data_IF_025437740289
#
_entry.id   IF_025437740289
#
_cell.length_a   1.000
_cell.length_b   1.000
_cell.length_c   1.000
_cell.angle_alpha   90.00
_cell.angle_beta   90.00
_cell.angle_gamma   90.00
#
_symmetry.space_group_name_H-M   'P 1'
#
loop_
_entity.id
_entity.type
_entity.pdbx_description
1 polymer ?
#
# COMPACT_ATOMS: atom_id res chain seq x y z
N UNK A 1 1.53 -8.10 56.98
CA UNK A 1 2.33 -8.41 55.61
C UNK A 1 1.56 -7.15 54.52
N UNK A 2 2.06 -6.80 53.71
CA UNK A 2 1.49 -5.78 52.89
C UNK A 2 0.75 -6.67 51.85
N UNK A 3 -0.92 -6.62 51.80
CA UNK A 3 -2.01 -8.16 51.19
C UNK A 3 -1.62 -7.43 49.50
N UNK A 4 -1.56 -9.01 48.92
CA UNK A 4 -1.09 -8.96 47.87
C UNK A 4 -2.28 -8.46 46.52
N UNK A 5 -2.88 -7.26 46.27
CA UNK A 5 -3.84 -6.18 45.74
C UNK A 5 -3.97 -7.31 44.27
N UNK A 6 -2.95 -7.30 43.86
CA UNK A 6 -3.11 -7.72 42.18
C UNK A 6 -3.54 -9.19 42.42
N UNK A 7 -3.05 -9.81 43.10
CA UNK A 7 -3.34 -11.47 43.32
C UNK A 7 -4.65 -11.68 43.65
N UNK A 8 -5.63 -10.15 44.43
CA UNK A 8 -6.94 -10.54 44.51
C UNK A 8 -7.98 -9.88 43.55
N UNK A 9 -7.18 -9.19 42.57
CA UNK A 9 -8.59 -9.18 41.36
C UNK A 9 -8.75 -10.53 40.89
N UNK A 10 -10.24 -10.59 39.91
CA UNK A 10 -10.93 -11.49 39.27
C UNK A 10 -10.25 -12.09 38.14
N UNK A 11 -10.13 -13.12 38.17
CA UNK A 11 -9.28 -13.56 37.06
C UNK A 11 -9.19 -12.86 35.08
N UNK A 12 -10.94 -12.72 35.23
CA UNK A 12 -10.66 -11.19 34.03
C UNK A 12 -10.16 -10.52 33.88
N UNK A 13 -9.33 -9.59 35.16
CA UNK A 13 -9.14 -8.41 35.13
C UNK A 13 -7.76 -8.75 34.88
N UNK A 14 -7.32 -9.56 35.49
CA UNK A 14 -6.17 -9.87 35.50
C UNK A 14 -5.19 -10.79 34.02
N UNK A 15 -6.07 -11.52 33.50
CA UNK A 15 -6.01 -11.62 31.63
C UNK A 15 -6.35 -10.59 31.36
N UNK A 16 -6.87 -9.66 31.48
CA UNK A 16 -6.88 -8.43 30.56
C UNK A 16 -5.70 -7.58 31.12
N UNK A 17 -5.52 -7.62 31.82
CA UNK A 17 -3.87 -6.49 32.02
C UNK A 17 -2.89 -7.62 31.58
N UNK A 18 -2.62 -8.61 31.77
CA UNK A 18 -1.49 -9.71 31.02
C UNK A 18 -1.32 -9.46 29.55
N UNK A 19 -2.97 -9.04 29.05
CA UNK A 19 -3.28 -9.35 27.41
C UNK A 19 -2.68 -7.57 27.02
N UNK A 20 -2.08 -6.79 27.92
CA UNK A 20 -1.43 -5.47 27.49
C UNK A 20 -0.07 -5.70 27.72
N UNK A 21 0.79 -6.45 28.41
CA UNK A 21 2.25 -6.72 28.52
C UNK A 21 2.52 -7.27 27.43
N UNK A 22 3.88 -6.68 26.74
CA UNK A 22 4.69 -7.99 26.00
C UNK A 22 4.77 -8.88 26.40
N UNK A 23 4.40 -10.11 25.48
CA UNK A 23 4.67 -11.56 26.06
C UNK A 23 5.75 -12.34 27.31
N UNK A 24 6.66 -11.68 26.62
CA UNK A 24 7.92 -12.24 28.00
C UNK A 24 7.65 -11.35 29.29
N UNK A 25 7.15 -10.04 29.39
CA UNK A 25 7.28 -9.37 30.48
C UNK A 25 5.54 -10.25 31.06
N UNK A 26 4.87 -10.61 30.47
CA UNK A 26 3.65 -11.79 30.90
C UNK A 26 4.03 -13.02 31.62
N UNK A 27 5.02 -13.56 31.02
CA UNK A 27 5.63 -14.58 31.28
C UNK A 27 6.40 -14.40 32.65
N UNK A 28 7.07 -12.99 32.14
CA UNK A 28 8.16 -13.22 34.18
C UNK A 28 6.75 -12.77 35.10
N UNK A 29 5.82 -12.22 34.92
CA UNK A 29 5.10 -12.35 36.12
C UNK A 29 5.06 -13.77 36.61
N UNK A 30 5.22 -14.99 35.86
CA UNK A 30 5.32 -15.81 36.80
C UNK A 30 6.32 -16.38 38.16
N UNK A 31 7.17 -15.12 38.37
CA UNK A 31 8.22 -15.96 39.18
C UNK A 31 7.86 -14.68 40.24
N UNK A 32 6.45 -13.84 40.29
CA UNK A 32 6.05 -12.75 41.34
C UNK A 32 5.84 -13.90 43.00
N UNK A 33 4.97 -14.79 42.26
CA UNK A 33 4.29 -15.98 43.49
C UNK A 33 4.15 -17.59 42.68
N UNK A 34 4.01 -18.27 43.63
CA UNK A 34 2.99 -19.70 42.69
C UNK A 34 1.76 -19.45 42.23
N UNK A 35 0.68 -18.33 42.70
CA UNK A 35 -0.42 -18.14 41.98
C UNK A 35 -0.25 -17.04 41.05
N UNK A 36 0.92 -16.50 40.64
CA UNK A 36 1.25 -16.25 38.91
C UNK A 36 1.64 -17.36 38.50
N UNK A 37 2.19 -18.19 38.64
CA UNK A 37 3.02 -19.08 37.79
C UNK A 37 2.79 -19.49 36.72
N UNK A 38 1.14 -19.56 36.20
CA UNK A 38 0.56 -19.98 35.17
C UNK A 38 -0.48 -18.95 34.89
N UNK A 39 -0.58 -17.65 35.08
CA UNK A 39 -1.92 -16.68 34.74
C UNK A 39 -1.46 -16.45 33.35
N UNK A 40 0.00 -16.63 32.46
CA UNK A 40 0.24 -15.53 31.56
C UNK A 40 -0.31 -16.99 30.42
N UNK A 41 -0.21 -18.10 30.93
CA UNK A 41 -0.70 -19.35 29.92
C UNK A 41 -2.08 -19.65 29.16
N UNK A 42 -2.99 -18.33 29.22
CA UNK A 42 -3.92 -17.84 29.13
C UNK A 42 -4.40 -17.11 27.96
N UNK A 43 -3.06 -16.09 27.68
CA UNK A 43 -2.71 -15.39 27.19
C UNK A 43 -3.44 -15.52 25.55
N UNK A 44 -4.07 -14.31 24.94
CA UNK A 44 -4.59 -14.86 23.90
C UNK A 44 -3.98 -14.50 22.56
N UNK A 45 -2.68 -13.91 22.98
CA UNK A 45 -1.79 -12.75 21.82
C UNK A 45 -0.63 -13.45 21.96
N UNK A 46 0.40 -13.80 21.28
CA UNK A 46 1.76 -14.50 21.34
C UNK A 46 2.05 -13.97 20.42
N UNK A 47 2.73 -13.04 20.73
CA UNK A 47 4.01 -11.99 19.49
C UNK A 47 5.45 -12.66 19.98
N UNK A 48 5.95 -12.92 18.95
CA UNK A 48 7.27 -13.58 18.95
C UNK A 48 7.96 -12.48 18.33
N UNK A 49 8.26 -11.00 18.21
CA UNK A 49 8.87 -10.22 17.15
C UNK A 49 9.89 -9.90 17.45
N UNK A 50 11.04 -8.99 16.59
CA UNK A 50 12.27 -8.62 17.07
C UNK A 50 12.53 -7.50 18.08
N UNK A 51 11.80 -6.86 18.47
CA UNK A 51 11.66 -6.12 20.24
C UNK A 51 11.95 -6.89 21.08
N UNK A 52 10.42 -7.90 21.17
CA UNK A 52 10.58 -9.10 22.44
C UNK A 52 11.81 -9.83 22.30
N UNK A 53 12.54 -10.07 20.91
CA UNK A 53 12.94 -11.50 20.90
C UNK A 53 14.49 -11.27 21.26
N UNK A 54 14.87 -9.95 20.40
CA UNK A 54 16.33 -9.63 20.13
C UNK A 54 17.25 -10.11 21.40
N UNK A 55 17.25 -9.52 22.16
CA UNK A 55 18.25 -10.09 22.99
C UNK A 55 18.04 -11.46 23.35
N UNK A 56 17.00 -12.39 23.52
CA UNK A 56 16.54 -14.01 23.57
C UNK A 56 17.37 -14.82 22.48
N UNK A 57 17.32 -14.12 21.31
CA UNK A 57 17.20 -14.43 19.94
C UNK A 57 19.20 -15.10 19.87
N UNK A 58 19.69 -13.82 20.64
CA UNK A 58 21.34 -14.09 20.56
C UNK A 58 21.85 -14.84 21.95
N UNK A 59 21.03 -14.57 22.43
CA UNK A 59 21.52 -15.32 24.21
C UNK A 59 20.98 -17.32 24.30
N UNK A 60 19.99 -17.28 23.86
CA UNK A 60 18.99 -18.65 23.37
C UNK A 60 18.74 -19.34 22.37
N UNK A 61 18.22 -20.66 22.39
CA UNK A 61 17.80 -21.23 21.43
C UNK A 61 16.06 -21.18 21.19
N UNK A 62 15.90 -19.73 20.11
CA UNK A 62 14.75 -19.64 20.19
C UNK A 62 13.47 -19.86 19.67
N UNK A 63 14.08 -21.67 19.40
CA UNK A 63 12.52 -22.58 18.71
C UNK A 63 12.59 -23.62 20.18
N UNK A 64 13.44 -23.55 21.21
CA UNK A 64 13.14 -23.77 22.44
C UNK A 64 12.51 -23.40 23.18
N UNK A 65 12.53 -22.18 23.08
CA UNK A 65 11.45 -20.87 23.92
C UNK A 65 10.16 -21.02 23.21
N UNK A 66 9.78 -20.80 21.81
CA UNK A 66 8.50 -21.22 21.61
C UNK A 66 8.12 -22.31 21.36
N UNK A 67 8.66 -23.31 21.71
CA UNK A 67 8.71 -24.55 22.00
C UNK A 67 7.75 -24.97 22.98
N UNK A 68 8.56 -24.22 24.11
CA UNK A 68 8.25 -24.57 25.50
C UNK A 68 7.13 -23.66 25.93
N UNK A 69 7.30 -22.43 25.36
CA UNK A 69 5.67 -21.56 25.68
C UNK A 69 4.69 -22.00 24.64
N UNK A 70 4.52 -22.30 23.79
CA UNK A 70 3.38 -23.20 23.03
C UNK A 70 2.92 -24.91 23.52
N UNK A 71 3.92 -25.49 24.59
CA UNK A 71 3.38 -26.75 25.41
C UNK A 71 3.23 -26.33 26.35
N UNK A 72 2.96 -25.15 27.07
CA UNK A 72 2.71 -24.76 28.17
C UNK A 72 1.20 -23.97 28.10
N UNK A 73 0.90 -23.58 26.84
CA UNK A 73 -0.34 -22.54 26.56
C UNK A 73 -1.26 -23.43 26.52
N UNK A 74 -2.49 -23.17 27.28
CA UNK A 74 -3.75 -23.47 27.55
C UNK A 74 -4.75 -22.77 26.86
N UNK A 75 -4.31 -21.52 26.71
CA UNK A 75 -5.36 -20.50 26.02
C UNK A 75 -5.87 -20.92 24.94
N UNK A 76 -6.98 -20.14 24.08
CA UNK A 76 -7.25 -19.84 22.57
C UNK A 76 -5.98 -19.18 22.33
N UNK A 77 -5.04 -19.50 21.52
CA UNK A 77 -4.34 -18.37 20.93
C UNK A 77 -4.99 -17.56 19.39
N UNK A 78 -5.45 -16.41 19.66
CA UNK A 78 -6.26 -15.72 18.59
C UNK A 78 -5.55 -14.92 17.63
N UNK A 79 -4.26 -14.15 18.35
CA UNK A 79 -3.27 -14.14 17.56
C UNK A 79 -1.79 -14.49 17.49
N UNK A 80 -1.06 -14.86 16.46
CA UNK A 80 0.44 -15.01 16.90
C UNK A 80 1.23 -14.36 15.53
N UNK A 81 2.14 -13.53 16.35
CA UNK A 81 3.03 -13.42 15.32
C UNK A 81 4.63 -14.24 15.65
N UNK A 82 5.26 -13.87 14.53
CA UNK A 82 6.71 -14.34 14.27
C UNK A 82 7.93 -14.15 13.61
N UNK A 83 8.33 -13.59 14.43
CA UNK A 83 9.57 -13.15 13.48
C UNK A 83 10.91 -13.26 14.04
N UNK A 84 11.63 -13.74 12.70
CA UNK A 84 13.03 -14.69 12.45
C UNK A 84 13.75 -14.35 11.27
N UNK A 85 15.61 -14.02 11.70
CA UNK A 85 16.11 -13.84 11.08
C UNK A 85 16.85 -15.07 10.57
N UNK A 86 16.84 -16.50 11.09
CA UNK A 86 17.67 -17.67 10.92
C UNK A 86 16.37 -18.83 9.95
N UNK A 87 17.11 -19.17 8.86
CA UNK A 87 16.32 -20.05 7.96
C UNK A 87 16.33 -21.58 8.70
N UNK A 88 17.31 -21.67 9.93
CA UNK A 88 16.95 -22.88 10.38
C UNK A 88 15.49 -23.14 11.54
N UNK A 89 15.34 -21.78 11.16
CA UNK A 89 13.80 -22.08 12.22
C UNK A 89 12.46 -22.37 11.06
N UNK A 90 12.58 -22.34 10.10
CA UNK A 90 11.42 -22.64 8.76
C UNK A 90 11.03 -23.90 9.22
N UNK A 91 11.93 -25.10 9.61
CA UNK A 91 11.77 -26.38 9.84
C UNK A 91 9.99 -26.54 10.56
N UNK A 92 10.60 -25.67 11.90
CA UNK A 92 9.95 -26.07 13.07
C UNK A 92 8.26 -25.18 13.44
N UNK A 93 8.29 -24.14 11.97
CA UNK A 93 6.80 -23.69 12.12
C UNK A 93 5.96 -24.81 11.92
N UNK A 94 6.41 -25.63 10.99
CA UNK A 94 5.23 -27.01 10.89
C UNK A 94 3.94 -27.18 12.34
N UNK A 95 5.18 -27.63 13.28
CA UNK A 95 4.65 -27.92 15.02
C UNK A 95 4.22 -26.73 15.23
N UNK A 96 4.33 -25.58 15.67
CA UNK A 96 4.05 -24.11 15.85
C UNK A 96 2.69 -23.93 15.35
N UNK A 97 2.43 -24.13 13.73
CA UNK A 97 1.37 -23.94 13.28
C UNK A 97 0.03 -24.68 13.98
N UNK A 98 0.18 -26.03 13.96
CA UNK A 98 -0.74 -27.28 14.69
C UNK A 98 -1.10 -26.45 16.00
N UNK A 99 -0.69 -25.76 16.88
CA UNK A 99 -1.27 -24.75 18.24
C UNK A 99 -2.44 -23.86 17.40
N UNK A 100 -1.98 -23.56 16.37
CA UNK A 100 -3.09 -22.26 15.69
C UNK A 100 -4.33 -22.66 15.46
N UNK A 101 -5.16 -23.67 15.70
CA UNK A 101 -6.38 -23.83 15.15
C UNK A 101 -6.77 -23.50 15.40
N UNK A 102 -6.94 -21.86 16.09
CA UNK A 102 -8.03 -21.18 16.39
C UNK A 102 -7.41 -19.61 16.33
N UNK A 103 -6.33 -19.69 15.46
CA UNK A 103 -5.93 -18.16 15.42
C UNK A 103 -6.38 -17.37 14.44
N UNK A 104 -6.63 -15.86 14.31
CA UNK A 104 -7.47 -15.26 13.95
C UNK A 104 -6.69 -14.15 12.46
N UNK A 105 -5.26 -14.20 13.56
CA UNK A 105 -4.37 -13.08 12.79
C UNK A 105 -3.26 -13.81 13.18
N UNK A 106 -2.86 -14.37 12.20
CA UNK A 106 -1.08 -14.48 12.00
C UNK A 106 -0.13 -13.85 10.93
N UNK A 107 0.81 -13.33 11.13
CA UNK A 107 1.88 -12.70 11.04
C UNK A 107 3.35 -13.74 11.16
N UNK A 108 3.53 -13.97 9.87
CA UNK A 108 4.82 -14.37 9.71
C UNK A 108 6.18 -14.04 8.85
N UNK A 109 6.84 -13.18 9.35
CA UNK A 109 7.72 -12.34 9.01
C UNK A 109 9.73 -13.01 8.98
N UNK A 110 10.25 -13.59 7.51
CA UNK A 110 10.91 -14.17 7.24
C UNK A 110 11.93 -13.39 6.80
N UNK A 111 12.76 -12.48 7.67
CA UNK A 111 13.76 -11.72 7.90
C UNK A 111 15.22 -13.03 7.34
N UNK A 112 15.22 -13.84 6.45
CA UNK A 112 16.13 -14.82 6.27
C UNK A 112 17.63 -14.11 5.37
N UNK A 113 18.20 -13.55 5.29
CA UNK A 113 19.31 -12.68 4.10
C UNK A 113 19.43 -13.63 3.31
N UNK A 114 18.97 -13.61 1.63
CA UNK A 114 19.09 -14.59 0.93
C UNK A 114 18.36 -15.94 0.41
N UNK A 115 17.70 -16.19 1.36
CA UNK A 115 16.42 -17.14 1.52
C UNK A 115 15.08 -16.92 1.10
N UNK A 116 14.36 -18.13 0.28
CA UNK A 116 12.89 -17.85 -0.05
C UNK A 116 12.38 -18.99 0.66
N UNK A 117 12.21 -19.19 2.01
CA UNK A 117 11.69 -20.04 2.67
C UNK A 117 10.18 -20.25 2.29
N UNK A 118 9.84 -22.05 1.65
CA UNK A 118 8.84 -22.48 1.49
C UNK A 118 7.67 -22.22 2.82
N UNK A 119 6.56 -21.40 2.62
CA UNK A 119 5.79 -21.07 3.64
C UNK A 119 4.91 -22.74 3.75
N UNK A 120 4.86 -22.81 4.81
CA UNK A 120 4.03 -24.41 5.37
C UNK A 120 2.53 -24.56 4.86
N UNK A 121 2.57 -25.66 4.41
CA UNK A 121 1.22 -26.05 3.61
C UNK A 121 0.16 -25.85 4.47
N UNK A 122 0.38 -26.39 6.35
CA UNK A 122 0.03 -25.99 7.58
C UNK A 122 -0.96 -24.94 7.42
N UNK A 123 -0.53 -23.52 7.00
CA UNK A 123 -1.10 -22.49 7.23
C UNK A 123 -2.28 -22.74 5.92
N UNK A 124 -2.81 -23.45 5.19
CA UNK A 124 -3.61 -23.56 4.58
C UNK A 124 -5.05 -24.05 5.00
N UNK A 125 -4.46 -24.70 6.28
CA UNK A 125 -5.33 -25.52 7.43
C UNK A 125 -6.12 -24.65 8.64
N UNK A 126 -5.85 -23.61 8.64
CA UNK A 126 -6.08 -22.35 9.52
C UNK A 126 -7.69 -21.85 9.04
N UNK A 127 -8.89 -22.29 9.63
CA UNK A 127 -10.28 -22.10 9.10
C UNK A 127 -10.51 -20.87 9.85
N UNK A 128 -10.28 -20.50 10.67
CA UNK A 128 -10.60 -19.26 11.24
C UNK A 128 -9.84 -17.57 11.08
N UNK A 129 -8.90 -17.73 10.06
CA UNK A 129 -7.92 -16.51 9.81
C UNK A 129 -9.18 -15.56 9.40
N UNK A 130 -8.65 -14.26 9.84
CA UNK A 130 -9.06 -12.63 9.71
C UNK A 130 -8.31 -12.00 9.08
N UNK A 131 -7.17 -12.39 9.43
CA UNK A 131 -5.73 -11.40 9.17
C UNK A 131 -4.90 -12.34 8.66
N UNK A 132 -3.87 -12.15 7.87
CA UNK A 132 -2.80 -12.85 7.33
C UNK A 132 -1.68 -11.55 6.52
N UNK A 133 -0.87 -11.46 7.40
CA UNK A 133 0.35 -11.31 7.37
C UNK A 133 1.69 -11.90 6.78
N UNK A 134 2.15 -11.64 5.77
CA UNK A 134 3.37 -12.57 5.44
C UNK A 134 4.20 -11.72 4.48
N UNK A 135 5.70 -11.80 5.60
CA UNK A 135 6.71 -11.17 4.57
C UNK A 135 7.86 -12.05 4.35
N UNK A 136 8.57 -11.88 3.15
CA UNK A 136 8.88 -12.70 2.42
C UNK A 136 8.56 -14.19 2.48
N UNK A 137 9.11 -15.16 1.48
CA UNK A 137 8.93 -16.47 1.40
C UNK A 137 7.95 -16.96 0.22
N UNK A 138 7.89 -18.22 -0.08
CA UNK A 138 7.35 -18.93 -1.09
C UNK A 138 5.76 -19.05 -0.36
N UNK A 139 4.69 -19.09 -1.30
CA UNK A 139 3.10 -19.19 -0.87
C UNK A 139 2.66 -20.00 -2.17
N UNK A 140 2.45 -21.21 -1.59
CA UNK A 140 2.25 -22.19 -2.86
C UNK A 140 1.10 -23.15 -2.04
N UNK A 141 0.00 -22.43 -2.74
CA UNK A 141 -1.50 -22.95 -2.26
C UNK A 141 -1.74 -24.53 -2.54
N UNK A 142 -1.80 -25.44 -1.61
CA UNK A 142 -2.10 -26.95 -2.25
C UNK A 142 -2.71 -27.03 -3.28
N UNK A 143 -3.64 -28.09 -4.13
CA UNK A 143 -4.51 -28.33 -4.85
C UNK A 143 -6.04 -28.14 -4.16
N UNK A 144 -5.52 -28.61 -2.65
CA UNK A 144 -6.43 -29.14 -1.93
C UNK A 144 -7.43 -27.79 -0.87
N UNK A 145 -6.39 -26.75 -1.00
CA UNK A 145 -7.21 -25.50 -0.59
C UNK A 145 -8.38 -25.21 -0.65
N UNK A 146 -9.27 -24.42 0.19
CA UNK A 146 -10.90 -24.71 0.18
C UNK A 146 -10.96 -23.42 -0.50
N UNK A 147 -9.87 -22.05 0.31
CA UNK A 147 -10.02 -20.91 0.28
C UNK A 147 -10.24 -20.68 2.30
N UNK A 148 -9.60 -19.47 2.22
CA UNK A 148 -9.91 -19.03 3.71
C UNK A 148 -11.14 -18.56 3.44
N UNK A 149 -11.91 -18.69 4.24
CA UNK A 149 -13.16 -18.17 4.26
C UNK A 149 -14.21 -16.97 4.63
N UNK A 150 -13.13 -16.53 5.93
CA UNK A 150 -12.90 -15.65 6.81
C UNK A 150 -11.97 -14.32 6.58
N UNK A 151 -11.02 -14.49 5.99
CA UNK A 151 -10.24 -14.18 5.70
C UNK A 151 -10.57 -12.22 4.97
N UNK A 152 -10.29 -11.41 5.82
CA UNK A 152 -11.13 -10.28 5.75
C UNK A 152 -9.75 -9.02 4.81
N UNK A 153 -7.83 -9.67 5.81
CA UNK A 153 -7.10 -8.59 5.09
C UNK A 153 -6.21 -9.65 5.02
N UNK A 154 -5.35 -9.50 3.58
CA UNK A 154 -4.28 -9.92 3.70
C UNK A 154 -3.37 -9.01 3.06
N UNK A 155 -1.98 -9.30 3.87
CA UNK A 155 -0.63 -8.40 3.53
C UNK A 155 0.33 -9.83 2.97
N UNK A 156 0.99 -8.77 1.96
CA UNK A 156 2.04 -9.70 1.06
C UNK A 156 3.23 -8.81 1.20
N UNK A 157 4.43 -9.02 1.67
CA UNK A 157 5.33 -8.09 1.32
C UNK A 157 6.78 -9.34 0.75
N UNK A 158 6.96 -9.29 0.07
CA UNK A 158 8.06 -9.87 -0.92
C UNK A 158 7.72 -11.51 -1.06
N UNK A 159 6.46 -11.53 -1.21
CA UNK A 159 6.08 -13.33 -1.34
C UNK A 159 6.02 -13.11 -2.33
N UNK A 160 6.29 -14.49 -3.10
CA UNK A 160 6.51 -15.30 -4.04
C UNK A 160 5.24 -16.16 -4.29
N UNK A 161 5.03 -16.17 -5.66
CA UNK A 161 3.92 -16.98 -5.39
C UNK A 161 3.76 -17.90 -7.18
N UNK A 162 3.44 -18.75 -7.83
CA UNK A 162 3.60 -18.91 -9.01
C UNK A 162 2.56 -18.21 -9.93
N UNK A 163 2.40 -18.39 -11.42
CA UNK A 163 1.77 -17.60 -12.32
C UNK A 163 0.40 -18.14 -12.08
N UNK A 164 -0.31 -17.20 -11.82
CA UNK A 164 -1.69 -17.64 -11.66
C UNK A 164 -2.39 -17.42 -11.01
N UNK A 165 -1.73 -18.25 -9.71
CA UNK A 165 -1.58 -18.55 -8.01
C UNK A 165 -2.31 -17.69 -7.16
N UNK A 166 -1.85 -16.47 -7.37
CA UNK A 166 -2.70 -15.35 -6.96
C UNK A 166 -3.85 -14.61 -7.08
N UNK A 167 -4.60 -15.02 -8.21
CA UNK A 167 -5.66 -14.80 -8.41
C UNK A 167 -6.56 -16.11 -7.92
N UNK A 168 -6.07 -17.20 -7.93
CA UNK A 168 -6.65 -18.00 -7.09
C UNK A 168 -6.94 -18.62 -6.09
N UNK A 169 -5.96 -18.03 -5.62
CA UNK A 169 -5.74 -17.60 -4.06
C UNK A 169 -6.67 -16.54 -3.53
N UNK A 170 -6.85 -15.73 -3.74
CA UNK A 170 -8.28 -14.62 -3.72
C UNK A 170 -9.49 -14.70 -4.10
N UNK A 171 -9.36 -15.38 -5.00
CA UNK A 171 -11.10 -15.90 -5.25
C UNK A 171 -11.57 -17.05 -4.03
N UNK A 172 -10.37 -17.53 -3.39
CA UNK A 172 -11.19 -18.32 -2.66
C UNK A 172 -11.21 -17.82 -1.39
N UNK A 173 -11.20 -16.33 -1.49
CA UNK A 173 -10.95 -15.43 0.16
C UNK A 173 -12.52 -14.43 -0.19
N UNK A 174 -13.73 -15.30 0.00
CA UNK A 174 -15.04 -14.35 -0.09
C UNK A 174 -15.18 -12.94 0.32
N UNK A 175 -14.71 -13.10 1.65
CA UNK A 175 -14.86 -11.89 2.83
C UNK A 175 -13.86 -11.06 2.58
N UNK A 176 -13.44 -11.34 1.58
CA UNK A 176 -11.75 -10.61 1.52
C UNK A 176 -11.80 -8.74 1.26
N UNK A 177 -11.62 -8.06 2.30
CA UNK A 177 -11.94 -6.13 2.25
C UNK A 177 -10.51 -5.78 2.04
N UNK A 178 -9.64 -6.33 1.76
CA UNK A 178 -8.09 -5.82 2.44
C UNK A 178 -7.02 -6.12 1.56
N UNK A 179 -6.26 -5.86 0.82
CA UNK A 179 -5.29 -6.44 -0.02
C UNK A 179 -4.22 -5.47 0.05
N UNK A 180 -2.96 -5.56 0.55
CA UNK A 180 -1.91 -5.03 0.32
C UNK A 180 -0.36 -5.99 0.03
N UNK A 181 0.10 -6.01 -1.27
CA UNK A 181 0.92 -6.55 -1.83
C UNK A 181 2.51 -5.21 -2.51
N UNK A 182 3.37 -6.08 -1.62
CA UNK A 182 4.64 -5.40 -2.12
C UNK A 182 6.05 -6.50 -2.29
N UNK A 183 6.07 -6.42 -3.82
CA UNK A 183 6.78 -7.24 -4.49
C UNK A 183 7.92 -6.95 -5.33
N UNK A 184 9.15 -6.42 -4.73
CA UNK A 184 10.14 -6.37 -5.54
C UNK A 184 11.41 -7.03 -5.78
N UNK A 185 11.52 -8.29 -5.52
CA UNK A 185 12.20 -9.14 -6.10
C UNK A 185 11.87 -9.88 -6.90
N UNK A 186 12.94 -11.10 -7.17
CA UNK A 186 13.40 -11.53 -9.00
C UNK A 186 11.97 -12.73 -9.28
N UNK A 187 11.65 -13.30 -8.11
CA UNK A 187 10.17 -13.78 -8.09
C UNK A 187 9.13 -13.32 -7.90
N UNK A 188 8.88 -11.79 -7.92
CA UNK A 188 7.92 -10.64 -7.88
C UNK A 188 6.80 -10.97 -8.21
N UNK A 189 5.58 -11.09 -7.59
CA UNK A 189 3.61 -10.63 -8.46
C UNK A 189 3.56 -10.17 -9.39
N UNK A 190 4.00 -10.37 -10.55
CA UNK A 190 3.81 -9.17 -11.43
C UNK A 190 2.35 -9.72 -12.70
N UNK A 191 1.93 -10.59 -11.80
CA UNK A 191 0.42 -10.51 -13.27
C UNK A 191 -1.04 -10.93 -12.18
N UNK A 192 -1.51 -9.82 -12.12
CA UNK A 192 -2.35 -9.25 -11.59
C UNK A 192 -4.06 -9.32 -11.80
N UNK A 193 -4.45 -10.46 -11.79
CA UNK A 193 -5.72 -10.58 -11.81
C UNK A 193 -6.99 -10.52 -10.78
N UNK A 194 -7.06 -9.38 -10.44
CA UNK A 194 -8.50 -9.13 -9.24
C UNK A 194 -9.65 -9.70 -9.33
N UNK A 195 -9.81 -10.49 -8.47
CA UNK A 195 -11.66 -11.17 -8.29
C UNK A 195 -12.25 -11.44 -7.39
N UNK A 196 -12.59 -10.03 -6.88
CA UNK A 196 -12.75 -10.02 -4.83
C UNK A 196 -13.99 -9.38 -4.64
N UNK A 197 -15.13 -9.88 -4.98
CA UNK A 197 -16.38 -8.56 -5.01
C UNK A 197 -16.30 -7.75 -3.17
N UNK A 198 -15.96 -8.02 -2.61
CA UNK A 198 -15.87 -7.62 -0.89
C UNK A 198 -14.56 -6.44 -0.97
N UNK A 199 -13.86 -6.71 -1.86
CA UNK A 199 -12.94 -5.13 -1.66
C UNK A 199 -12.68 -4.33 -1.79
N UNK A 200 -12.48 -3.51 -0.70
CA UNK A 200 -12.60 -1.94 -0.44
C UNK A 200 -11.29 -1.29 -0.63
N UNK A 201 -10.25 -1.88 -0.22
CA UNK A 201 -8.76 -1.55 0.04
C UNK A 201 -7.76 -2.45 -1.21
N UNK A 202 -7.18 -2.14 -1.61
CA UNK A 202 -6.03 -2.71 -2.70
C UNK A 202 -4.67 -1.78 -3.09
N UNK A 203 -3.61 -2.19 -2.79
CA UNK A 203 -2.69 -1.42 -2.85
C UNK A 203 -1.30 -2.54 -3.30
N UNK A 204 -0.67 -2.11 -4.62
CA UNK A 204 0.25 -2.58 -5.12
C UNK A 204 1.57 -2.08 -5.01
N UNK A 205 2.72 -2.24 -4.49
CA UNK A 205 4.22 -2.16 -4.87
C UNK A 205 5.23 -2.33 -5.56
N UNK A 206 5.48 -2.69 -6.44
CA UNK A 206 6.24 -4.20 -7.23
C UNK A 206 6.40 -3.87 -8.50
N UNK A 207 7.44 -4.90 -9.11
CA UNK A 207 7.33 -5.34 -10.77
C UNK A 207 6.27 -5.59 -11.03
N UNK A 208 5.27 -4.61 -11.49
CA UNK A 208 4.06 -5.13 -12.35
C UNK A 208 4.59 -5.48 -13.90
N UNK A 209 4.00 -6.71 -14.24
CA UNK A 209 3.42 -7.20 -15.75
C UNK A 209 2.52 -6.73 -16.41
N UNK A 210 1.18 -7.10 -15.48
CA UNK A 210 0.02 -7.17 -16.00
C UNK A 210 -1.10 -6.94 -15.18
N UNK A 211 -2.18 -5.88 -14.95
CA UNK A 211 -3.02 -5.79 -14.00
C UNK A 211 -4.66 -5.86 -14.65
N UNK A 212 -5.39 -6.83 -14.38
CA UNK A 212 -6.98 -7.32 -14.72
C UNK A 212 -7.62 -6.63 -13.08
N UNK A 213 -8.98 -5.64 -13.61
CA UNK A 213 -10.04 -6.18 -12.68
C UNK A 213 -11.11 -6.90 -13.33
N UNK A 214 -11.38 -7.96 -12.60
CA UNK A 214 -12.43 -9.01 -12.96
C UNK A 214 -14.05 -8.76 -12.11
N UNK A 215 -13.81 -8.42 -10.90
CA UNK A 215 -14.77 -8.39 -9.99
C UNK A 215 -13.93 -7.65 -8.48
N UNK A 216 -14.64 -6.41 -8.53
CA UNK A 216 -13.93 -5.43 -7.23
C UNK A 216 -15.01 -4.09 -6.85
N UNK A 217 -16.30 -4.48 -7.32
CA UNK A 217 -17.33 -3.16 -7.09
C UNK A 217 -17.35 -2.36 -6.18
N UNK A 218 -16.92 -2.60 -4.99
CA UNK A 218 -16.71 -2.18 -3.57
C UNK A 218 -15.60 -1.34 -3.56
N UNK A 219 -14.34 -1.26 -4.45
CA UNK A 219 -13.59 -0.65 -4.12
C UNK A 219 -13.03 0.63 -4.15
N UNK A 220 -12.76 1.05 -2.94
CA UNK A 220 -13.03 2.75 -2.39
C UNK A 220 -11.68 3.20 -2.42
N UNK A 221 -10.49 2.29 -2.20
CA UNK A 221 -9.19 2.93 -2.50
C UNK A 221 -8.18 1.78 -3.25
N UNK A 222 -7.65 2.63 -4.39
CA UNK A 222 -6.70 1.66 -5.08
C UNK A 222 -5.64 2.56 -5.04
N UNK A 223 -4.15 2.34 -4.58
CA UNK A 223 -2.61 2.58 -4.59
C UNK A 223 -2.11 1.61 -5.55
N UNK A 224 -1.33 1.69 -6.81
CA UNK A 224 -0.19 1.20 -7.67
C UNK A 224 0.78 1.77 -8.02
N UNK A 225 1.55 1.58 -7.55
CA UNK A 225 3.37 1.92 -7.16
C UNK A 225 4.30 0.68 -8.22
N UNK A 226 4.02 0.97 -9.52
CA UNK A 226 4.83 -0.11 -10.34
C UNK A 226 6.05 0.16 -10.36
N UNK A 227 7.41 -0.73 -10.68
CA UNK A 227 8.43 -0.58 -11.00
C UNK A 227 8.73 -0.87 -12.32
N UNK A 228 9.83 -0.33 -12.89
CA UNK A 228 9.88 -0.87 -14.25
C UNK A 228 10.46 -2.04 -14.59
N UNK A 229 9.14 -2.22 -15.57
CA UNK A 229 9.80 -3.36 -16.73
C UNK A 229 10.88 -2.39 -17.77
N UNK A 230 11.69 -3.66 -18.33
CA UNK A 230 12.37 -2.96 -19.70
C UNK A 230 11.97 -1.98 -20.53
N UNK A 231 12.96 -1.15 -20.66
CA UNK A 231 12.89 0.22 -21.06
C UNK A 231 11.87 -0.29 -22.86
N UNK A 232 11.27 0.68 -23.10
CA UNK A 232 10.40 0.79 -24.70
C UNK A 232 10.94 0.21 -25.79
N UNK A 233 12.26 0.24 -25.45
CA UNK A 233 13.17 0.06 -26.97
C UNK A 233 13.48 -1.45 -27.00
N UNK A 234 13.41 -2.61 -25.85
CA UNK A 234 13.57 -3.41 -25.61
C UNK A 234 13.00 -4.76 -25.84
N UNK A 235 11.30 -4.36 -26.10
CA UNK A 235 10.24 -5.24 -26.25
C UNK A 235 9.98 -5.51 -27.96
N UNK A 236 10.02 -6.67 -28.25
CA UNK A 236 9.52 -7.38 -29.52
C UNK A 236 8.20 -6.97 -28.99
N UNK A 237 7.54 -7.14 -30.00
CA UNK A 237 5.48 -6.64 -30.02
C UNK A 237 5.23 -7.63 -29.22
N UNK A 238 5.06 -7.58 -27.88
CA UNK A 238 4.33 -8.56 -26.95
C UNK A 238 2.65 -8.43 -27.39
N UNK A 239 2.41 -9.63 -27.24
CA UNK A 239 0.53 -9.68 -27.75
C UNK A 239 -0.35 -9.11 -26.71
N UNK A 240 -1.20 -8.57 -27.01
CA UNK A 240 -2.27 -7.27 -26.95
C UNK A 240 -2.79 -7.66 -25.55
N UNK A 241 -2.34 -7.55 -24.61
CA UNK A 241 -2.70 -7.02 -23.12
C UNK A 241 -2.96 -6.33 -22.68
N UNK A 242 -4.12 -5.82 -23.30
CA UNK A 242 -5.04 -4.73 -23.12
C UNK A 242 -5.26 -4.54 -21.33
N UNK A 243 -5.02 -3.22 -20.88
CA UNK A 243 -5.29 -3.18 -19.49
C UNK A 243 -6.98 -2.80 -19.09
N UNK A 244 -7.60 -3.44 -18.41
CA UNK A 244 -9.06 -2.88 -18.68
C UNK A 244 -9.17 -1.79 -17.16
N UNK A 245 -7.86 -1.63 -16.73
CA UNK A 245 -8.12 -0.56 -15.69
C UNK A 245 -9.02 1.05 -15.93
N UNK A 246 -8.97 1.11 -17.15
CA UNK A 246 -9.61 2.44 -17.40
C UNK A 246 -11.17 2.10 -17.18
N UNK A 247 -11.34 1.42 -18.31
CA UNK A 247 -12.63 0.74 -18.32
C UNK A 247 -13.70 0.08 -17.05
N UNK A 248 -12.20 -0.04 -16.08
CA UNK A 248 -13.04 -0.75 -14.75
C UNK A 248 -13.11 0.69 -13.86
N UNK A 249 -12.24 1.71 -14.08
CA UNK A 249 -12.54 2.62 -12.73
C UNK A 249 -13.51 3.09 -14.04
N UNK A 250 -14.27 3.40 -14.74
CA UNK A 250 -15.51 3.96 -15.53
C UNK A 250 -16.60 3.05 -15.30
N UNK A 251 -16.45 1.74 -14.18
CA UNK A 251 -17.42 1.24 -14.02
C UNK A 251 -17.79 1.09 -12.80
N UNK A 252 -16.71 1.31 -11.74
CA UNK A 252 -16.66 1.30 -10.33
C UNK A 252 -17.46 2.70 -9.30
N UNK A 253 -18.23 2.48 -8.61
CA UNK A 253 -19.29 4.17 -8.49
C UNK A 253 -18.16 4.28 -7.03
N UNK A 254 -17.55 3.11 -6.26
CA UNK A 254 -16.96 3.41 -5.14
C UNK A 254 -16.18 3.83 -4.60
N UNK A 255 -14.97 4.15 -5.46
CA UNK A 255 -13.32 4.58 -5.38
C UNK A 255 -13.62 6.23 -5.08
N UNK A 256 -12.87 6.47 -3.85
CA UNK A 256 -12.60 7.66 -3.21
C UNK A 256 -11.66 8.41 -3.53
N UNK A 257 -10.50 7.29 -3.07
CA UNK A 257 -8.90 7.57 -3.56
C UNK A 257 -8.54 6.78 -4.44
N UNK A 258 -7.25 7.42 -5.41
CA UNK A 258 -6.34 6.61 -6.04
C UNK A 258 -5.15 7.40 -6.43
N UNK A 259 -4.26 6.64 -5.98
CA UNK A 259 -2.66 6.71 -6.36
C UNK A 259 -1.98 6.06 -7.12
N UNK A 260 -1.32 6.68 -7.68
CA UNK A 260 -0.20 5.84 -9.26
C UNK A 260 1.38 6.26 -8.86
N UNK A 261 1.96 6.14 -10.00
CA UNK A 261 2.70 6.34 -10.03
C UNK A 261 3.40 6.49 -11.73
N UNK A 262 4.72 7.01 -11.95
CA UNK A 262 4.72 7.54 -13.38
C UNK A 262 4.67 5.96 -14.15
N UNK A 263 5.19 4.80 -13.80
CA UNK A 263 5.08 3.76 -14.13
C UNK A 263 4.02 3.15 -14.73
N UNK A 264 2.94 3.05 -14.02
CA UNK A 264 1.87 3.25 -13.80
C UNK A 264 0.76 3.91 -15.07
N UNK A 265 1.16 5.09 -14.33
CA UNK A 265 0.18 6.24 -15.38
C UNK A 265 0.89 6.28 -17.05
N UNK A 266 2.48 5.25 -17.15
CA UNK A 266 2.69 4.88 -18.21
C UNK A 266 2.14 3.70 -19.11
N UNK A 267 1.92 2.69 -18.08
CA UNK A 267 0.94 1.68 -18.13
C UNK A 267 -0.34 1.93 -18.92
N UNK A 268 -1.26 2.93 -17.98
CA UNK A 268 -2.45 3.10 -18.51
C UNK A 268 -2.74 3.71 -19.52
N UNK A 269 -1.11 4.73 -20.34
CA UNK A 269 -1.07 5.42 -21.60
C UNK A 269 -1.29 4.68 -22.89
N UNK A 270 -0.85 3.16 -22.57
CA UNK A 270 -0.38 2.35 -23.61
C UNK A 270 -1.28 2.08 -24.54
N UNK A 271 -2.88 1.91 -24.19
CA UNK A 271 -3.76 1.68 -25.01
C UNK A 271 -4.69 3.16 -25.54
N UNK A 272 -3.89 4.02 -25.16
CA UNK A 272 -4.71 5.36 -25.78
C UNK A 272 -5.59 5.80 -24.29
N UNK A 273 -5.17 7.07 -23.97
CA UNK A 273 -5.90 7.82 -22.90
C UNK A 273 -7.41 7.87 -23.47
N UNK A 274 -8.57 8.35 -22.81
CA UNK A 274 -9.53 8.86 -23.44
C UNK A 274 -9.49 10.71 -22.95
N UNK A 275 -9.94 11.45 -23.56
CA UNK A 275 -9.95 13.16 -22.93
C UNK A 275 -10.26 13.08 -21.62
N UNK A 276 -11.82 12.29 -21.30
CA UNK A 276 -12.45 11.75 -20.09
C UNK A 276 -12.94 10.34 -20.24
N UNK A 277 -13.25 9.66 -18.98
CA UNK A 277 -13.58 8.38 -18.77
C UNK A 277 -15.33 8.49 -19.04
N UNK A 278 -15.63 7.48 -19.83
CA UNK A 278 -17.14 7.31 -20.07
C UNK A 278 -17.84 7.86 -18.66
N UNK A 279 -17.88 7.01 -17.62
CA UNK A 279 -18.71 7.54 -16.51
C UNK A 279 -17.68 8.56 -15.41
N UNK A 280 -18.38 9.39 -15.12
CA UNK A 280 -17.57 10.40 -13.62
C UNK A 280 -17.45 9.33 -12.86
N UNK A 281 -16.00 9.56 -12.04
CA UNK A 281 -15.92 8.78 -10.50
C UNK A 281 -16.55 9.84 -9.80
N UNK A 282 -17.45 10.03 -9.36
CA UNK A 282 -18.48 10.72 -8.30
C UNK A 282 -18.50 10.46 -7.07
N UNK A 283 -17.11 9.95 -6.50
CA UNK A 283 -17.02 9.56 -5.19
C UNK A 283 -16.01 10.04 -5.08
N UNK A 284 -15.01 10.12 -6.19
CA UNK A 284 -13.21 10.62 -6.00
C UNK A 284 -12.71 12.26 -5.22
N UNK A 285 -12.06 11.45 -4.28
CA UNK A 285 -12.04 13.10 -3.38
C UNK A 285 -10.73 13.33 -3.26
N UNK A 286 -9.98 12.03 -3.79
CA UNK A 286 -8.35 12.21 -3.20
C UNK A 286 -7.78 11.21 -4.42
N UNK A 287 -6.56 12.32 -5.28
CA UNK A 287 -5.78 11.59 -6.29
C UNK A 287 -4.50 12.59 -6.21
N UNK A 288 -3.81 11.07 -6.27
CA UNK A 288 -2.32 11.38 -5.97
C UNK A 288 -1.29 10.75 -7.19
N UNK A 289 -0.94 11.83 -7.87
CA UNK A 289 0.31 11.02 -8.54
C UNK A 289 1.88 11.22 -8.07
N UNK A 290 2.75 9.79 -7.60
CA UNK A 290 4.04 9.63 -7.14
C UNK A 290 4.83 9.41 -7.99
N UNK A 291 5.25 10.70 -8.22
CA UNK A 291 6.00 10.54 -9.08
C UNK A 291 5.50 10.95 -10.36
N UNK A 292 5.75 11.80 -10.88
CA UNK A 292 5.06 12.29 -12.72
C UNK A 292 5.63 12.72 -13.57
N UNK A 293 5.54 12.48 -14.84
CA UNK A 293 6.49 13.42 -15.95
C UNK A 293 5.29 13.95 -16.43
N UNK A 294 5.55 15.62 -15.92
CA UNK A 294 4.65 16.31 -17.09
C UNK A 294 5.07 17.20 -18.56
N UNK A 295 6.39 16.62 -18.63
CA UNK A 295 6.78 16.94 -19.79
C UNK A 295 6.55 15.75 -20.79
N UNK A 296 5.90 14.88 -20.36
CA UNK A 296 5.51 14.18 -21.62
C UNK A 296 3.84 13.86 -21.45
N UNK A 297 3.19 14.06 -23.05
CA UNK A 297 2.04 14.13 -23.03
C UNK A 297 1.33 12.67 -22.82
N UNK A 298 1.75 11.48 -22.86
CA UNK A 298 1.24 10.36 -22.48
C UNK A 298 0.74 10.13 -20.86
N UNK A 299 2.13 11.14 -20.09
CA UNK A 299 1.21 10.92 -18.55
C UNK A 299 0.76 12.21 -18.07
N UNK A 300 0.63 13.25 -18.84
CA UNK A 300 -0.18 14.50 -18.61
C UNK A 300 -1.70 13.76 -19.44
N UNK A 301 -2.22 13.53 -20.42
CA UNK A 301 -2.83 13.01 -21.12
C UNK A 301 -3.64 12.00 -20.13
N UNK A 302 -3.14 10.94 -18.83
CA UNK A 302 -3.39 10.32 -17.97
C UNK A 302 -4.16 10.98 -17.00
N UNK A 303 -3.51 12.05 -16.34
CA UNK A 303 -3.77 12.61 -15.46
C UNK A 303 -5.16 13.49 -15.47
N UNK A 304 -4.91 14.58 -16.39
CA UNK A 304 -6.11 15.06 -16.92
C UNK A 304 -7.19 14.25 -17.47
N UNK A 305 -7.02 12.93 -17.97
CA UNK A 305 -8.51 12.43 -17.69
C UNK A 305 -9.09 11.96 -16.63
N UNK A 306 -8.23 11.70 -15.82
CA UNK A 306 -8.85 11.02 -14.19
C UNK A 306 -9.25 12.40 -13.47
N UNK A 307 -8.72 13.54 -13.44
CA UNK A 307 -9.18 14.79 -13.10
C UNK A 307 -10.70 15.28 -13.73
N UNK A 308 -10.44 15.07 -14.94
CA UNK A 308 -11.67 15.61 -15.95
C UNK A 308 -13.02 14.38 -14.96
N UNK A 309 -12.23 13.33 -14.65
CA UNK A 309 -13.75 12.28 -14.33
C UNK A 309 -13.50 12.45 -12.88
N UNK A 310 -13.12 13.65 -12.29
CA UNK A 310 -13.18 13.69 -10.85
C UNK A 310 -14.04 14.80 -10.33
N UNK A 311 -15.06 15.21 -10.48
CA UNK A 311 -16.20 16.37 -10.33
C UNK A 311 -15.64 16.77 -8.79
N UNK A 312 -15.67 15.74 -8.30
CA UNK A 312 -15.73 16.02 -6.79
C UNK A 312 -14.68 15.64 -5.96
N UNK A 313 -13.62 16.03 -7.03
CA UNK A 313 -12.01 16.33 -6.06
C UNK A 313 -12.16 16.93 -5.34
N UNK A 314 -11.05 16.79 -3.81
CA UNK A 314 -11.22 17.45 -2.84
C UNK A 314 -9.37 18.16 -2.87
N UNK A 315 -8.87 16.65 -2.75
CA UNK A 315 -7.27 16.96 -2.73
C UNK A 315 -6.37 16.38 -3.93
N UNK A 316 -5.79 17.44 -4.36
CA UNK A 316 -4.49 16.57 -5.52
C UNK A 316 -3.39 16.67 -5.01
N UNK A 317 -2.81 15.62 -4.88
CA UNK A 317 -1.30 15.19 -4.63
C UNK A 317 -0.43 14.66 -6.04
N UNK A 318 0.77 15.77 -5.83
CA UNK A 318 1.65 15.28 -7.23
C UNK A 318 2.78 15.49 -6.46
N UNK A 319 3.89 15.04 -7.13
CA UNK A 319 5.39 14.54 -7.15
C UNK A 319 5.98 14.26 -8.59
N UNK A 320 6.12 15.48 -8.61
CA UNK A 320 7.40 15.76 -10.34
C UNK A 320 8.23 15.00 -10.31
N UNK A 321 8.49 14.62 -11.52
CA UNK A 321 9.67 13.92 -12.06
C UNK A 321 11.02 14.58 -11.66
N UNK A 322 10.63 16.13 -11.91
CA UNK A 322 11.68 17.00 -12.08
C UNK A 322 13.29 16.95 -12.49
N UNK A 323 12.96 15.94 -13.44
CA UNK A 323 13.99 16.09 -14.58
C UNK A 323 14.35 16.90 -15.84
N UNK A 324 15.05 17.19 -16.30
CA UNK A 324 15.07 17.90 -17.79
C UNK A 324 15.42 17.63 -19.21
N UNK A 325 14.28 16.31 -19.13
CA UNK A 325 15.10 16.20 -20.37
C UNK A 325 14.73 16.81 -21.52
N UNK A 326 15.70 17.29 -22.35
CA UNK A 326 15.48 18.59 -22.97
C UNK A 326 14.56 18.82 -24.15
N UNK A 327 14.16 17.26 -24.88
CA UNK A 327 13.78 17.33 -26.24
C UNK A 327 11.93 17.33 -26.23
N UNK A 328 11.21 17.05 -24.83
CA UNK A 328 10.17 16.51 -24.88
C UNK A 328 9.02 18.02 -24.28
N UNK A 329 10.26 18.89 -24.19
CA UNK A 329 9.55 19.98 -22.83
C UNK A 329 8.44 20.53 -23.70
N UNK A 330 8.92 21.20 -24.88
CA UNK A 330 8.09 21.82 -25.88
C UNK A 330 6.97 21.15 -26.01
N UNK A 331 6.40 19.85 -26.58
CA UNK A 331 4.73 19.24 -26.81
C UNK A 331 4.27 19.23 -25.93
N UNK A 332 4.59 19.26 -24.74
CA UNK A 332 3.99 19.01 -23.42
C UNK A 332 3.21 20.00 -22.91
N UNK A 333 4.09 20.87 -23.08
CA UNK A 333 3.80 22.39 -22.69
C UNK A 333 2.20 23.24 -23.69
N UNK A 334 2.82 22.73 -25.19
CA UNK A 334 1.71 23.33 -26.03
C UNK A 334 0.40 22.78 -26.10
N UNK A 335 0.91 21.23 -25.82
CA UNK A 335 -0.28 20.56 -25.52
C UNK A 335 -1.27 20.99 -24.43
N UNK A 336 -0.80 21.17 -22.75
CA UNK A 336 -1.37 22.03 -22.39
C UNK A 336 -2.34 23.07 -22.62
N UNK A 337 -1.36 24.33 -23.14
CA UNK A 337 -1.85 25.42 -23.78
C UNK A 337 -3.25 24.94 -24.46
N UNK A 338 -3.26 23.89 -25.57
CA UNK A 338 -4.66 23.86 -26.11
C UNK A 338 -5.80 23.24 -24.94
N UNK A 339 -5.38 22.59 -23.84
CA UNK A 339 -6.34 22.07 -23.06
C UNK A 339 -7.01 23.26 -22.00
N UNK A 340 -6.36 24.54 -22.06
CA UNK A 340 -6.88 25.71 -21.73
C UNK A 340 -8.69 25.82 -22.06
N UNK A 341 -8.78 25.48 -23.45
CA UNK A 341 -9.86 26.02 -23.58
C UNK A 341 -11.06 24.63 -23.49
N UNK A 342 -10.57 23.64 -22.59
CA UNK A 342 -11.81 22.52 -21.80
C UNK A 342 -11.90 22.56 -21.15
N UNK A 343 -13.55 22.74 -20.36
CA UNK A 343 -13.89 22.43 -19.09
C UNK A 343 -13.05 21.30 -17.93
N UNK A 344 -12.62 21.62 -17.13
CA UNK A 344 -12.27 21.16 -16.05
C UNK A 344 -13.16 21.29 -14.24
N UNK A 345 -14.38 20.11 -14.33
CA UNK A 345 -14.72 19.97 -12.97
C UNK A 345 -14.68 20.28 -11.74
N UNK A 346 -13.38 21.47 -11.15
CA UNK A 346 -12.43 21.31 -9.99
C UNK A 346 -13.27 22.18 -8.81
N UNK A 347 -14.66 22.22 -9.72
CA UNK A 347 -15.77 23.02 -8.01
C UNK A 347 -15.68 23.06 -7.03
N UNK A 348 -14.98 21.64 -6.43
CA UNK A 348 -14.65 21.16 -5.04
C UNK A 348 -13.12 21.46 -4.54
N UNK A 349 -12.31 20.96 -5.44
CA UNK A 349 -11.17 21.00 -5.01
C UNK A 349 -10.33 22.51 -4.37
N UNK A 350 -9.48 21.48 -3.01
CA UNK A 350 -9.65 22.73 -1.93
C UNK A 350 -8.36 22.83 -1.81
N UNK A 351 -7.76 21.60 -1.97
CA UNK A 351 -6.02 21.60 -1.99
C UNK A 351 -5.41 20.99 -3.07
N UNK A 352 -4.59 21.63 -3.33
CA UNK A 352 -3.20 21.22 -3.85
C UNK A 352 -1.62 21.46 -3.80
N UNK A 353 -1.12 20.42 -3.83
CA UNK A 353 0.30 20.18 -3.12
C UNK A 353 0.99 18.87 -4.26
N UNK A 354 2.29 20.27 -5.02
CA UNK A 354 3.36 19.35 -5.38
C UNK A 354 4.68 19.14 -5.00
N UNK A 355 5.29 18.50 -4.85
CA UNK A 355 6.32 17.88 -4.54
C UNK A 355 7.31 17.99 -5.72
N UNK A 356 8.56 18.45 -5.42
CA UNK A 356 9.81 18.45 -6.55
C UNK A 356 9.84 19.04 -7.95
N UNK A 357 8.65 20.16 -7.81
CA UNK A 357 8.75 21.13 -8.45
C UNK A 357 9.95 21.49 -8.68
N UNK A 358 9.74 21.25 -10.29
CA UNK A 358 11.40 21.82 -11.34
C UNK A 358 11.15 23.58 -11.88
N UNK A 359 9.59 23.84 -11.94
CA UNK A 359 9.20 25.07 -12.72
C UNK A 359 9.44 24.97 -14.29
N UNK A 360 9.67 23.66 -14.94
CA UNK A 360 9.32 23.35 -16.41
C UNK A 360 7.99 24.25 -16.91
N UNK A 361 8.37 24.39 -18.27
CA UNK A 361 6.99 25.28 -18.74
C UNK A 361 5.59 24.51 -18.68
N UNK A 362 5.99 23.01 -19.03
CA UNK A 362 4.66 22.10 -18.99
C UNK A 362 4.32 22.08 -17.41
N UNK A 363 5.45 21.95 -16.24
CA UNK A 363 4.98 22.37 -14.40
C UNK A 363 4.19 23.09 -14.67
N UNK A 364 4.27 24.32 -14.61
CA UNK A 364 3.86 25.47 -15.47
C UNK A 364 2.46 25.87 -15.49
N UNK A 365 2.31 25.59 -17.19
CA UNK A 365 1.59 25.59 -17.49
C UNK A 365 -0.08 24.40 -17.03
N UNK A 366 0.63 22.95 -16.27
CA UNK A 366 -0.20 22.38 -15.49
C UNK A 366 -1.30 22.81 -14.89
N UNK A 367 -0.04 23.73 -13.90
CA UNK A 367 -0.24 24.41 -12.04
C UNK A 367 -1.37 25.59 -13.01
N UNK A 368 -1.17 26.37 -14.10
CA UNK A 368 -1.98 27.09 -14.81
C UNK A 368 -3.58 27.24 -14.84
N UNK A 369 -3.47 25.89 -15.40
CA UNK A 369 -4.96 25.44 -15.88
C UNK A 369 -5.79 24.42 -14.84
N UNK A 370 -4.95 24.40 -13.88
CA UNK A 370 -5.31 23.50 -12.37
C UNK A 370 -6.16 25.14 -11.57
N UNK A 371 -5.78 26.26 -11.57
CA UNK A 371 -5.80 27.44 -10.86
C UNK A 371 -6.90 28.04 -11.50
N UNK A 372 -7.12 27.88 -12.59
CA UNK A 372 -8.04 28.60 -13.90
C UNK A 372 -9.39 27.55 -13.48
N UNK A 373 -9.33 25.91 -13.21
CA UNK A 373 -10.54 25.67 -13.01
C UNK A 373 -11.04 25.51 -11.84
N UNK A 374 -10.12 25.30 -10.89
CA UNK A 374 -10.51 25.35 -9.22
C UNK A 374 -11.22 26.62 -8.52
N UNK A 375 -12.33 26.74 -8.22
CA UNK A 375 -13.05 27.35 -7.65
C UNK A 375 -13.13 27.98 -6.67
N UNK A 376 -13.33 26.59 -5.80
CA UNK A 376 -12.91 26.22 -4.22
C UNK A 376 -11.79 25.86 -3.80
N UNK A 377 -10.58 26.43 -4.15
CA UNK A 377 -9.33 25.97 -4.16
C UNK A 377 -8.88 27.35 -2.68
N UNK A 378 -8.42 26.31 -1.87
CA UNK A 378 -8.03 27.36 -0.29
C UNK A 378 -6.62 27.39 -0.56
N UNK A 379 -5.87 26.32 -0.99
CA UNK A 379 -3.86 26.18 -0.91
C UNK A 379 -3.51 25.19 -1.89
N UNK A 380 -2.90 26.32 -2.47
CA UNK A 380 -1.71 26.08 -3.64
C UNK A 380 -0.27 25.48 -2.79
N UNK A 381 0.27 24.58 -2.29
CA UNK A 381 1.35 24.15 -1.68
C UNK A 381 2.66 23.71 -2.66
N UNK A 382 3.33 24.15 -3.04
CA UNK A 382 4.70 23.55 -4.08
C UNK A 382 6.07 23.87 -3.65
N UNK A 383 6.35 22.26 -3.22
CA UNK A 383 7.45 22.21 -2.57
C UNK A 383 9.09 22.18 -3.73
N UNK A 384 9.70 22.80 -4.09
CA UNK A 384 10.65 22.79 -5.02
C UNK A 384 12.12 22.04 -3.88
N UNK A 385 12.62 21.18 -5.13
CA UNK A 385 13.79 20.55 -4.15
C UNK A 385 15.61 21.29 -4.64
N UNK A 386 15.81 21.60 -3.84
CA UNK A 386 17.04 22.60 -3.63
C UNK A 386 18.08 23.23 -4.66
N UNK A 387 18.28 21.50 -5.32
CA UNK A 387 18.98 21.36 -6.36
C UNK A 387 18.58 21.21 -7.74
N UNK A 388 17.58 21.55 -8.08
CA UNK A 388 16.84 21.57 -9.40
C UNK A 388 16.32 22.83 -9.60
N UNK A 389 16.02 24.12 -8.63
CA UNK A 389 15.81 24.94 -9.15
C UNK A 389 16.43 26.35 -8.20
N UNK A 390 17.57 27.62 -9.18
CA UNK A 390 17.71 28.19 -8.29
C UNK A 390 16.41 29.37 -7.33
N UNK A 391 17.59 30.23 -6.61
CA UNK A 391 16.47 31.23 -5.74
C UNK A 391 15.73 32.34 -6.16
N UNK A 392 16.41 32.43 -7.97
CA UNK A 392 16.05 33.41 -8.37
C UNK A 392 14.80 33.18 -9.31
N UNK A 393 15.27 31.71 -9.92
CA UNK A 393 14.10 31.13 -10.98
C UNK A 393 12.78 31.04 -10.13
N UNK A 394 12.86 30.95 -8.79
CA UNK A 394 11.66 30.00 -8.01
C UNK A 394 11.35 31.68 -7.24
N UNK A 395 11.90 32.66 -7.68
CA UNK A 395 11.28 34.17 -7.24
C UNK A 395 10.07 34.11 -8.47
N UNK A 396 10.92 34.32 -9.26
CA UNK A 396 10.34 34.06 -11.18
C UNK A 396 9.29 33.47 -11.31
N UNK A 397 8.88 32.02 -10.42
CA UNK A 397 8.25 31.27 -10.37
C UNK A 397 7.34 31.81 -10.07
N UNK A 398 7.38 31.75 -8.40
CA UNK A 398 6.63 32.73 -7.09
C UNK A 398 5.49 33.97 -8.23
N UNK A 399 6.18 34.68 -9.10
CA UNK A 399 5.86 35.80 -9.33
C UNK A 399 4.69 35.54 -10.24
N UNK A 400 5.02 34.73 -11.09
CA UNK A 400 4.54 34.28 -12.74
C UNK A 400 2.79 33.83 -11.81
N UNK A 401 3.01 32.72 -11.02
CA UNK A 401 2.14 32.05 -10.64
C UNK A 401 1.01 33.23 -9.49
N UNK A 402 1.52 33.70 -8.97
CA UNK A 402 0.45 34.86 -8.12
C UNK A 402 -0.10 35.78 -9.09
N UNK A 403 0.59 35.98 -10.33
CA UNK A 403 0.04 36.73 -11.09
C UNK A 403 -0.68 36.05 -11.88
N UNK A 404 -0.83 34.64 -12.18
CA UNK A 404 -1.72 33.97 -12.80
C UNK A 404 -3.19 33.97 -12.11
N UNK A 405 -3.92 34.23 -14.00
CA UNK A 405 -5.50 33.81 -13.44
C UNK A 405 -6.06 32.95 -12.85
N UNK A 406 -6.62 32.64 -11.57
CA UNK A 406 -7.18 31.92 -10.98
C UNK A 406 -8.89 31.87 -10.88
N UNK A 407 -9.49 31.32 -10.74
CA UNK A 407 -10.96 30.92 -10.33
C UNK A 407 -11.18 31.24 -8.44
N UNK A 408 -10.69 30.63 -8.29
CA UNK A 408 -10.18 31.39 -6.73
C UNK A 408 -10.00 32.77 -6.54
N UNK A 409 -10.82 33.07 -5.38
CA UNK A 409 -10.09 34.38 -4.72
C UNK A 409 -9.09 34.35 -3.63
N UNK A 410 -9.55 33.66 -3.01
CA UNK A 410 -9.04 33.30 -1.66
C UNK A 410 -8.09 31.91 -1.59
N UNK A 411 -7.48 31.29 -2.93
CA UNK A 411 -6.75 30.18 -2.50
C UNK A 411 -5.17 31.12 -2.04
N UNK A 412 -4.76 30.31 -1.18
CA UNK A 412 -3.56 30.57 -0.53
C UNK A 412 -2.36 30.18 -1.55
N UNK A 413 -0.99 30.61 -2.14
CA UNK A 413 -0.08 30.19 -3.21
C UNK A 413 1.20 30.11 -2.15
N UNK A 414 1.64 29.07 -1.76
CA UNK A 414 2.99 28.95 -0.59
C UNK A 414 3.97 28.27 -1.48
N UNK A 415 4.57 28.86 -2.27
CA UNK A 415 6.27 27.92 -2.67
C UNK A 415 6.97 27.78 -1.76
N UNK A 416 7.96 26.61 -1.01
CA UNK A 416 8.69 26.25 -0.34
C UNK A 416 10.07 25.34 -0.05
N UNK A 417 11.06 25.31 0.04
CA UNK A 417 12.19 24.81 0.19
C UNK A 417 11.84 23.02 0.56
N UNK A 418 12.67 22.26 0.11
CA UNK A 418 12.10 20.60 0.62
C UNK A 418 13.76 20.98 2.16
N UNK A 419 12.83 21.01 2.98
CA UNK A 419 14.19 21.50 3.92
C UNK A 419 13.94 19.67 4.87
N UNK A 420 15.44 19.56 4.94
CA UNK A 420 15.76 18.21 5.21
C UNK A 420 15.70 18.91 6.81
N UNK A 421 14.61 17.61 7.29
CA UNK A 421 14.85 17.46 9.01
C UNK A 421 15.55 16.06 8.98
#
# INVERSE_FOLDING_TARGET
MATDIISSLPCEVIDNILKYLPLFDAVRTSTLSREWRYKWVTIPHLIFDSTCMGNLLWKYNAVSIIDKILLLHKGSITKFTLTFADSKICPHIDNWLCFLSKCEELTLCFDCSGSYPMISQLLFTLDQLTHLYLVHGELMPPPIFKGFERLVRLNLVNVSMAAGDFKSFICKCPMLEYVMVESFGPKAIGDLEIDAPNLKFFSYRGKLNSIYFKNASRLAEMSIIAHKLKMPQDFPLFEESHSNVLKFLSQIPSITKLTCNRNFTQYLARDGVPHKLPNNLNHMRFLSFWVIDLSTIAEVSCALCLIRSSPKLQSLVITALGLRDRENLKTAAQFLKEQQACEIPLTRLESIYIRNFSGLESEMEFVKLLLLAATALKKLEIISKHNNVSRKARHEMFEELATSRRASTHAEIIIRDFEII
#
